data_IF_264791445496
#
_entry.id   IF_264791445496
#
_cell.length_a   1.000
_cell.length_b   1.000
_cell.length_c   1.000
_cell.angle_alpha   90.00
_cell.angle_beta   90.00
_cell.angle_gamma   90.00
#
_symmetry.space_group_name_H-M   'P 1'
#
loop_
_entity.id
_entity.type
_entity.pdbx_description
1 polymer ?
#
# COMPACT_ATOMS: atom_id res chain seq x y z
N UNK A 1 9.44 -7.91 7.99
CA UNK A 1 10.20 -7.57 7.44
C UNK A 1 10.86 -7.20 6.52
N UNK A 2 11.63 -6.23 5.87
CA UNK A 2 11.63 -5.88 4.29
C UNK A 2 11.58 -7.12 3.53
N UNK A 3 10.88 -6.85 2.47
CA UNK A 3 11.47 -7.85 1.06
C UNK A 3 10.64 -6.47 0.28
N UNK A 4 12.48 -7.21 -0.67
CA UNK A 4 12.53 -6.77 -1.95
C UNK A 4 11.56 -7.15 -3.15
N UNK A 5 10.86 -6.05 -3.50
CA UNK A 5 9.71 -6.38 -4.48
C UNK A 5 9.66 -5.10 -5.86
N UNK A 6 10.05 -5.88 -7.00
CA UNK A 6 9.93 -5.04 -7.84
C UNK A 6 9.12 -5.66 -9.02
N UNK A 7 8.17 -5.62 -9.36
CA UNK A 7 7.46 -6.46 -10.40
C UNK A 7 7.21 -5.58 -11.15
N UNK A 8 7.59 -4.75 -11.84
CA UNK A 8 8.09 -4.08 -12.99
C UNK A 8 8.83 -4.64 -14.08
N UNK A 9 8.05 -4.84 -14.85
CA UNK A 9 8.81 -5.74 -16.09
C UNK A 9 9.80 -5.50 -16.82
N UNK A 10 10.26 -4.22 -16.47
CA UNK A 10 11.65 -3.66 -16.89
C UNK A 10 12.22 -3.68 -16.11
N UNK A 11 12.12 -3.84 -14.78
CA UNK A 11 13.31 -3.64 -13.58
C UNK A 11 13.79 -2.16 -12.88
N UNK A 12 13.21 -1.22 -13.64
CA UNK A 12 13.20 0.12 -13.32
C UNK A 12 13.19 0.48 -12.18
N UNK A 13 13.74 1.31 -11.05
CA UNK A 13 14.12 1.46 -10.15
C UNK A 13 13.22 3.07 -9.89
N UNK A 14 12.85 4.04 -10.48
CA UNK A 14 12.84 5.26 -10.48
C UNK A 14 11.93 5.43 -11.04
N UNK A 15 10.35 5.02 -11.19
CA UNK A 15 9.37 4.70 -12.15
C UNK A 15 8.50 5.87 -11.61
N UNK A 16 8.15 5.93 -9.99
CA UNK A 16 6.91 6.26 -9.64
C UNK A 16 6.00 5.45 -9.31
N UNK A 17 6.13 4.30 -9.40
CA UNK A 17 5.06 3.04 -9.73
C UNK A 17 4.35 2.68 -8.27
N UNK A 18 5.10 3.37 -7.46
CA UNK A 18 4.85 2.68 -5.67
C UNK A 18 2.86 1.78 -5.68
N UNK A 19 2.08 2.54 -6.31
CA UNK A 19 0.44 2.87 -6.06
C UNK A 19 0.53 1.17 -6.86
N UNK A 20 1.00 1.26 -8.55
CA UNK A 20 0.55 -0.09 -9.75
C UNK A 20 1.42 -1.30 -8.58
N UNK A 21 2.94 -1.57 -7.79
CA UNK A 21 3.09 -2.07 -6.93
C UNK A 21 2.39 -2.54 -6.34
N UNK A 22 2.44 -1.95 -5.21
CA UNK A 22 1.46 -1.77 -4.04
C UNK A 22 0.60 -2.84 -4.21
N UNK A 23 -0.94 -2.43 -5.57
CA UNK A 23 -1.72 -3.02 -5.73
C UNK A 23 -1.83 -4.22 -6.47
N UNK A 24 -0.89 -4.15 -7.22
CA UNK A 24 -0.34 -5.53 -7.90
C UNK A 24 -0.23 -6.71 -6.66
N UNK A 25 0.98 -6.56 -5.17
CA UNK A 25 1.01 -7.56 -4.72
C UNK A 25 -0.43 -7.82 -3.55
N UNK A 26 -1.25 -6.08 -3.17
CA UNK A 26 -2.15 -6.42 -2.80
C UNK A 26 -3.62 -7.62 -3.20
N UNK A 27 -3.73 -7.45 -4.55
CA UNK A 27 -4.48 -8.07 -5.41
C UNK A 27 -4.09 -9.07 -6.21
N UNK A 28 -2.81 -9.47 -5.66
CA UNK A 28 -1.97 -10.76 -6.01
C UNK A 28 -1.84 -10.73 -7.65
N UNK A 29 -2.06 -9.69 -8.44
CA UNK A 29 -1.60 -9.38 -10.22
C UNK A 29 -0.20 -9.36 -10.11
N UNK A 30 0.31 -9.00 -11.20
CA UNK A 30 0.87 -9.04 -12.27
C UNK A 30 1.14 -7.27 -12.03
N UNK A 31 2.12 -6.55 -12.59
CA UNK A 31 2.51 -5.52 -12.42
C UNK A 31 1.39 -4.67 -13.90
N UNK A 32 1.23 -5.10 -15.18
CA UNK A 32 0.75 -4.73 -16.00
C UNK A 32 -0.72 -5.01 -15.78
N UNK A 33 -1.36 -5.83 -15.24
CA UNK A 33 -2.86 -5.87 -15.08
C UNK A 33 -3.14 -4.72 -13.98
N UNK A 34 -2.24 -4.73 -12.94
CA UNK A 34 -2.33 -3.24 -11.55
C UNK A 34 -2.29 -2.14 -12.36
N UNK A 35 -1.35 -1.89 -13.57
CA UNK A 35 -1.31 -0.63 -14.09
C UNK A 35 -2.48 -0.61 -15.29
N UNK A 36 -3.27 -1.30 -15.79
CA UNK A 36 -4.39 -1.52 -16.37
C UNK A 36 -5.14 -0.71 -15.82
N UNK A 37 -5.57 -1.69 -14.38
CA UNK A 37 -6.60 -1.26 -13.34
C UNK A 37 -7.04 -0.23 -13.25
N UNK A 38 -5.72 0.55 -12.72
CA UNK A 38 -5.72 1.66 -12.03
C UNK A 38 -5.64 2.84 -13.31
N UNK A 39 -4.90 2.75 -14.40
CA UNK A 39 -5.29 3.80 -15.39
C UNK A 39 -6.33 3.61 -16.33
N UNK A 40 -7.48 2.53 -16.23
CA UNK A 40 -9.22 2.31 -16.59
C UNK A 40 -9.64 3.22 -15.59
N UNK A 41 -9.71 2.80 -14.12
CA UNK A 41 -10.40 4.06 -12.98
C UNK A 41 -9.58 5.26 -13.13
N UNK A 42 -8.92 5.85 -13.52
CA UNK A 42 -8.29 7.19 -13.39
C UNK A 42 -9.38 7.66 -14.66
N UNK A 43 -8.78 7.11 -15.46
CA UNK A 43 -9.34 7.71 -16.93
C UNK A 43 -10.84 7.72 -16.62
N UNK A 44 -11.91 6.36 -15.73
CA UNK A 44 -13.26 6.73 -15.51
C UNK A 44 -14.02 7.91 -14.27
N UNK A 45 -12.91 7.98 -13.35
CA UNK A 45 -12.68 8.92 -12.79
C UNK A 45 -12.44 10.21 -12.73
N UNK A 46 -11.63 10.23 -14.01
CA UNK A 46 -11.40 12.01 -14.29
C UNK A 46 -9.94 12.17 -13.38
N UNK A 47 -9.07 11.26 -12.71
CA UNK A 47 -8.02 11.71 -11.79
C UNK A 47 -7.09 10.47 -12.18
N UNK A 48 -5.87 10.87 -11.92
CA UNK A 48 -4.73 10.19 -12.09
C UNK A 48 -4.36 8.59 -11.13
N UNK A 49 -3.98 7.56 -12.12
CA UNK A 49 -3.99 6.18 -11.70
C UNK A 49 -3.11 6.16 -10.50
N UNK A 50 -2.61 7.08 -9.84
CA UNK A 50 -1.66 6.95 -8.67
C UNK A 50 -2.44 8.12 -7.36
N UNK A 51 -3.49 8.37 -8.14
CA UNK A 51 -4.25 9.33 -6.54
C UNK A 51 -4.58 8.26 -5.64
N UNK A 52 -4.51 8.86 -4.34
CA UNK A 52 -5.11 8.47 -3.29
C UNK A 52 -7.05 7.95 -3.50
N UNK A 53 -7.68 8.86 -4.56
CA UNK A 53 -9.04 8.20 -4.70
C UNK A 53 -9.41 7.14 -5.88
N UNK A 54 -8.13 7.02 -6.94
CA UNK A 54 -8.21 5.83 -7.85
C UNK A 54 -7.89 4.40 -6.90
N UNK A 55 -6.70 4.58 -6.12
CA UNK A 55 -6.32 3.40 -5.68
C UNK A 55 -6.90 2.84 -3.96
N UNK A 56 -7.69 4.07 -3.75
CA UNK A 56 -9.18 3.70 -2.80
C UNK A 56 -10.11 2.97 -3.56
N UNK A 57 -10.63 3.39 -4.55
CA UNK A 57 -11.71 3.21 -5.15
C UNK A 57 -11.02 1.30 -5.98
N UNK A 58 -10.23 1.06 -6.70
CA UNK A 58 -10.02 -0.22 -6.93
C UNK A 58 -10.05 -1.26 -5.46
N UNK A 59 -9.38 -1.05 -4.65
CA UNK A 59 -9.30 -1.46 -3.53
C UNK A 59 -10.51 -1.70 -2.77
N UNK A 60 -11.63 -0.88 -2.67
CA UNK A 60 -12.82 -1.47 -2.38
C UNK A 60 -13.57 -1.81 -3.68
N UNK A 61 -12.96 -1.95 -4.60
CA UNK A 61 -14.26 -2.90 -5.34
C UNK A 61 -13.73 -4.15 -5.11
N UNK A 62 -12.23 -4.61 -4.43
CA UNK A 62 -11.94 -5.76 -4.65
C UNK A 62 -11.91 -6.00 -2.88
N UNK A 63 -13.15 -5.41 -2.38
CA UNK A 63 -13.43 -5.96 -0.13
C UNK A 63 -12.45 -4.92 0.55
N UNK A 64 -11.81 -4.39 0.28
CA UNK A 64 -10.89 -3.60 1.12
C UNK A 64 -11.86 -2.65 1.77
N UNK A 65 -11.35 -2.57 3.20
CA UNK A 65 -11.79 -0.94 3.95
C UNK A 65 -11.01 -0.12 4.13
N UNK A 66 -11.70 0.82 4.30
CA UNK A 66 -10.22 2.11 4.67
C UNK A 66 -10.34 2.23 6.35
N UNK A 67 -8.65 2.50 6.69
CA UNK A 67 -9.24 3.04 8.14
C UNK A 67 -7.63 4.41 8.29
N UNK A 68 -7.79 5.32 9.06
CA UNK A 68 -6.88 6.62 9.51
C UNK A 68 -5.73 6.17 10.40
N UNK A 69 -5.37 5.86 10.43
CA UNK A 69 -3.80 5.57 11.48
C UNK A 69 -3.90 6.79 12.38
N UNK A 70 -4.19 6.48 13.93
CA UNK A 70 -3.81 7.70 14.87
C UNK A 70 -2.72 8.46 14.56
N UNK A 71 -2.84 9.62 14.31
CA UNK A 71 -1.52 10.36 14.39
C UNK A 71 -1.67 11.15 16.00
N UNK A 72 -1.18 10.17 17.14
CA UNK A 72 -1.22 10.66 18.15
C UNK A 72 0.09 11.08 18.66
N UNK A 73 1.39 10.20 18.07
CA UNK A 73 2.76 10.49 17.78
C UNK A 73 2.92 10.45 16.82
N UNK A 74 3.22 11.55 15.68
CA UNK A 74 3.19 11.60 14.42
C UNK A 74 4.14 10.64 14.02
N UNK A 75 5.46 10.92 14.58
CA UNK A 75 6.71 10.08 14.48
C UNK A 75 7.61 8.62 15.17
N UNK A 76 6.18 8.66 16.23
CA UNK A 76 6.38 7.26 16.85
C UNK A 76 6.18 5.85 16.36
N UNK A 77 5.17 5.86 15.32
CA UNK A 77 4.51 4.74 14.85
C UNK A 77 4.97 4.61 13.01
N UNK A 78 6.05 3.75 12.50
CA UNK A 78 6.96 3.34 11.35
C UNK A 78 5.76 2.31 10.94
N UNK A 79 6.10 2.16 9.81
CA UNK A 79 5.44 1.22 8.44
C UNK A 79 6.50 -0.75 9.22
N UNK A 80 7.25 -0.66 9.82
CA UNK A 80 7.90 -1.36 10.60
C UNK A 80 6.84 -2.03 12.26
N UNK A 81 7.15 -0.37 12.62
CA UNK A 81 6.11 -0.94 13.85
C UNK A 81 4.80 -1.21 13.40
N UNK A 82 4.03 -0.97 12.55
CA UNK A 82 2.77 -1.62 12.42
C UNK A 82 3.07 -2.98 11.42
N UNK A 83 4.24 -3.42 11.12
CA UNK A 83 4.22 -4.76 10.04
C UNK A 83 4.32 -5.68 11.87
N UNK A 84 4.87 -4.87 13.07
CA UNK A 84 4.92 -5.96 14.27
C UNK A 84 4.27 -6.30 14.83
N UNK A 85 3.21 -4.86 14.39
CA UNK A 85 1.63 -5.41 15.55
C UNK A 85 0.39 -5.98 14.87
N UNK A 86 1.07 -6.56 13.26
CA UNK A 86 0.20 -6.75 12.46
C UNK A 86 1.07 -7.95 11.89
N UNK A 87 1.15 -9.17 12.23
CA UNK A 87 1.77 -10.40 11.81
C UNK A 87 1.17 -10.93 11.19
N UNK A 88 -0.32 -10.57 10.46
CA UNK A 88 -1.12 -11.38 9.64
C UNK A 88 -1.85 -10.13 8.81
N UNK A 89 -2.35 -11.12 7.77
CA UNK A 89 -3.34 -10.41 6.77
C UNK A 89 -2.36 -9.41 5.98
N UNK A 90 -3.23 -8.90 4.58
CA UNK A 90 -2.52 -8.10 3.78
C UNK A 90 -3.65 -6.40 3.87
N UNK A 91 -2.31 -5.50 3.92
CA UNK A 91 -2.79 -4.30 4.13
C UNK A 91 -2.12 -3.35 2.91
N UNK A 92 -2.95 -2.46 2.37
CA UNK A 92 -2.12 -1.44 1.52
C UNK A 92 -1.89 -0.30 2.69
N UNK A 93 -0.55 0.74 2.53
CA UNK A 93 -0.54 1.57 3.67
C UNK A 93 -0.15 2.68 2.71
N UNK A 94 -0.24 3.64 2.92
CA UNK A 94 0.05 5.26 2.38
C UNK A 94 0.61 6.14 3.36
N UNK A 95 1.70 6.66 2.94
CA UNK A 95 2.27 7.67 3.95
C UNK A 95 2.06 9.15 3.76
N UNK A 96 1.75 9.01 2.48
CA UNK A 96 1.52 10.80 1.94
C UNK A 96 1.67 10.94 0.60
N UNK A 97 3.07 10.24 -0.16
CA UNK A 97 3.76 10.57 -1.21
C UNK A 97 4.18 9.31 -1.35
N UNK A 98 3.97 8.21 -0.50
CA UNK A 98 4.17 6.86 -1.05
C UNK A 98 3.26 5.75 -0.71
N UNK A 99 2.93 4.48 -1.34
CA UNK A 99 1.81 3.34 -1.29
C UNK A 99 3.01 1.95 -0.85
N UNK A 100 2.70 1.20 -0.65
CA UNK A 100 2.96 -0.22 -0.13
C UNK A 100 1.93 -1.12 0.12
N UNK A 101 3.01 -2.10 -0.08
CA UNK A 101 2.02 -3.34 0.42
C UNK A 101 2.69 -4.03 1.70
N UNK A 102 1.99 -4.49 2.51
CA UNK A 102 2.36 -4.70 4.06
C UNK A 102 1.47 -5.89 3.65
N UNK A 103 2.19 -7.80 3.72
CA UNK A 103 1.41 -8.74 3.70
C UNK A 103 2.17 -10.14 4.46
N UNK A 104 1.52 -10.43 5.57
CA UNK A 104 2.15 -11.17 6.64
C UNK A 104 2.89 -10.97 7.35
N UNK A 105 2.89 -9.33 7.80
CA UNK A 105 4.12 -8.89 8.51
C UNK A 105 5.08 -8.40 7.90
N UNK A 106 4.87 -8.16 6.33
CA UNK A 106 6.40 -8.47 5.55
C UNK A 106 6.12 -7.12 4.91
N UNK A 107 6.46 -6.07 4.63
CA UNK A 107 6.90 -5.46 3.64
C UNK A 107 7.58 -5.32 2.43
N UNK A 108 6.54 -5.18 1.14
CA UNK A 108 6.87 -5.15 0.07
C UNK A 108 7.15 -4.11 -0.88
N UNK A 109 8.29 -3.60 -1.21
CA UNK A 109 8.71 -2.52 -1.77
C UNK A 109 10.00 -2.65 -2.80
N UNK A 110 10.14 -1.37 -3.62
CA UNK A 110 11.50 -0.94 -4.61
C UNK A 110 12.53 -0.94 -3.44
N UNK A 111 12.14 -0.20 -2.34
CA UNK A 111 13.71 0.11 -1.36
C UNK A 111 13.09 -0.06 0.04
N UNK A 112 13.91 -0.16 0.97
CA UNK A 112 13.32 -0.69 2.45
C UNK A 112 12.93 0.99 3.17
N UNK A 113 11.09 0.97 2.86
CA UNK A 113 10.68 1.65 3.19
C UNK A 113 10.16 1.94 4.69
N UNK A 114 11.10 0.76 5.71
CA UNK A 114 10.51 0.89 6.78
C UNK A 114 10.09 1.87 7.93
N UNK A 115 10.90 2.87 7.75
CA UNK A 115 11.20 4.15 8.42
C UNK A 115 10.04 5.49 8.14
N UNK A 116 9.50 5.26 7.33
CA UNK A 116 8.08 5.97 6.81
C UNK A 116 7.35 5.83 7.77
N UNK A 117 6.45 6.96 7.95
CA UNK A 117 5.23 7.21 8.88
C UNK A 117 3.73 6.73 7.73
N UNK A 118 3.06 6.05 8.23
CA UNK A 118 1.79 5.21 7.40
C UNK A 118 0.58 6.18 7.89
N UNK A 119 -0.13 6.58 7.15
CA UNK A 119 -1.27 7.86 7.71
C UNK A 119 -2.71 7.20 7.31
N UNK A 120 -2.50 6.14 6.60
CA UNK A 120 -4.01 5.13 6.38
C UNK A 120 -3.63 4.38 5.71
N UNK A 121 -4.35 3.17 5.99
CA UNK A 121 -4.50 1.53 5.43
C UNK A 121 -5.95 1.20 5.35
N UNK A 122 -5.85 0.30 4.32
CA UNK A 122 -6.43 -0.64 3.46
C UNK A 122 -6.20 -2.09 3.84
N UNK A 123 -7.51 -2.83 4.56
CA UNK A 123 -7.38 -4.40 4.90
C UNK A 123 -8.77 -4.59 4.21
N UNK A 124 -8.92 -6.22 3.93
CA UNK A 124 -10.02 -6.60 3.58
C UNK A 124 -10.40 -7.91 4.64
N UNK A 125 -9.49 -8.31 5.64
CA UNK A 125 -9.68 -10.02 6.36
C UNK A 125 -9.22 -10.09 7.24
N UNK A 126 -8.21 -8.69 7.84
CA UNK A 126 -7.72 -8.51 9.40
C UNK A 126 -7.91 -7.42 9.52
N UNK A 127 -9.08 -6.77 11.22
CA UNK A 127 -8.40 -5.10 11.22
C UNK A 127 -7.35 -5.17 11.83
N UNK A 128 -7.00 -3.94 11.54
CA UNK A 128 -5.48 -2.94 11.88
C UNK A 128 -5.23 -2.83 12.87
N UNK A 129 -4.05 -3.66 13.83
CA UNK A 129 -4.23 -3.25 15.27
C UNK A 129 -3.13 -1.90 15.12
N UNK A 130 -3.02 -0.85 15.73
CA UNK A 130 -2.39 0.17 15.91
C UNK A 130 -1.82 0.51 17.32
N UNK A 131 -0.76 0.77 17.58
CA UNK A 131 0.11 0.60 18.94
C UNK A 131 -0.88 1.75 19.89
N UNK A 132 -1.07 1.14 21.00
CA UNK A 132 -1.82 1.92 22.00
C UNK A 132 -0.53 2.58 22.61
N UNK A 133 -0.51 4.54 22.84
CA UNK A 133 0.25 5.12 22.66
C UNK A 133 -0.66 5.86 24.47
#
# INVERSE_FOLDING_TARGET
>A
MYIYYNPNPLERKDTGDCAIRAVAKALNTDWETAYTKLSLNGFAMGDLPNSNQVIGALLRENGYYRATIPNSCPDCFTIEDFCKENPRGKFVLGTGNHVVCVDEGNLYDSWDSSDLVPVYVYYKDFQPKFKEV
#
